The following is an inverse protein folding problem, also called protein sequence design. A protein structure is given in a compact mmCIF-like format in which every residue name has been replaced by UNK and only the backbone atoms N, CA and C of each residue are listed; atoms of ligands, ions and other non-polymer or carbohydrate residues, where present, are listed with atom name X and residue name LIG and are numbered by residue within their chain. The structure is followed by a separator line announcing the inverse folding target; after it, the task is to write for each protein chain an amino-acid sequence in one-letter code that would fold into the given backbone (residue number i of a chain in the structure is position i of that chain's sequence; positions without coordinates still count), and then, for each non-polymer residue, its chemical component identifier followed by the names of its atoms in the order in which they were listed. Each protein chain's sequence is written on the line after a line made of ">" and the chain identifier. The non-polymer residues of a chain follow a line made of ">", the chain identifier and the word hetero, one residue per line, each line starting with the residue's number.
data_IF_734439910603
#
_entry.id   IF_734439910603
#
_cell.length_a   1.000
_cell.length_b   1.000
_cell.length_c   1.000
_cell.angle_alpha   90.00
_cell.angle_beta   90.00
_cell.angle_gamma   90.00
#
_symmetry.space_group_name_H-M   'P 1'
#
loop_
_entity.id
_entity.type
_entity.pdbx_description
1 polymer ?
#
# COMPACT_ATOMS: atom_id res chain seq x y z
N UNK A 1 -16.19 -10.78 39.54
CA UNK A 1 -16.00 -9.06 39.21
C UNK A 1 -16.68 -8.39 37.58
N UNK A 2 -17.64 -8.40 37.35
CA UNK A 2 -18.03 -7.41 36.28
C UNK A 2 -17.12 -6.12 35.85
N UNK A 3 -16.51 -5.95 35.18
CA UNK A 3 -15.34 -5.08 34.73
C UNK A 3 -16.21 -3.30 34.83
N UNK A 4 -16.56 -2.40 35.09
CA UNK A 4 -16.75 -1.29 35.36
C UNK A 4 -17.12 -0.65 34.12
N UNK A 5 -18.36 -0.21 33.59
CA UNK A 5 -18.81 0.36 32.11
C UNK A 5 -17.55 1.50 32.33
N UNK A 6 -16.73 1.05 30.91
CA UNK A 6 -15.69 2.86 30.84
C UNK A 6 -16.58 3.76 30.45
N UNK A 7 -16.27 4.59 30.81
CA UNK A 7 -16.81 6.54 30.54
C UNK A 7 -16.71 6.69 29.25
N UNK A 8 -17.32 7.07 28.59
CA UNK A 8 -17.72 7.39 27.06
C UNK A 8 -16.49 8.69 26.82
N UNK A 9 -16.20 9.30 27.94
CA UNK A 9 -14.81 10.55 28.05
C UNK A 9 -13.62 9.44 28.03
N UNK A 10 -13.66 8.56 28.18
CA UNK A 10 -12.73 7.54 27.85
C UNK A 10 -12.05 6.92 26.70
N UNK A 11 -13.33 6.87 26.34
CA UNK A 11 -13.08 6.20 25.05
C UNK A 11 -12.72 6.96 23.93
N UNK A 12 -13.57 8.53 23.77
CA UNK A 12 -13.16 9.66 23.06
C UNK A 12 -11.42 9.90 22.92
N UNK A 13 -11.38 10.09 24.45
CA UNK A 13 -9.80 10.17 24.52
C UNK A 13 -9.08 9.17 24.12
N UNK A 14 -8.71 8.09 24.04
CA UNK A 14 -8.74 6.55 23.82
C UNK A 14 -8.11 6.48 22.39
N UNK A 15 -9.49 7.43 21.38
CA UNK A 15 -9.60 7.38 19.97
C UNK A 15 -8.47 8.37 19.53
N UNK A 16 -8.81 9.19 20.05
CA UNK A 16 -7.89 10.70 19.98
C UNK A 16 -6.30 10.48 19.74
N UNK A 17 -6.09 9.56 21.01
CA UNK A 17 -4.41 9.28 21.02
C UNK A 17 -4.00 8.39 20.06
N UNK A 18 -5.08 7.15 19.30
CA UNK A 18 -4.82 6.28 18.62
C UNK A 18 -4.66 7.09 17.06
N UNK A 19 -5.54 7.92 17.06
CA UNK A 19 -5.56 8.86 15.55
C UNK A 19 -4.17 9.64 15.79
N UNK A 20 -4.07 10.27 16.56
CA UNK A 20 -2.97 11.05 16.63
C UNK A 20 -1.37 10.35 16.39
N UNK A 21 -1.11 9.52 16.92
CA UNK A 21 0.26 8.69 17.04
C UNK A 21 0.63 8.16 15.53
N UNK A 22 -0.31 7.50 14.24
CA UNK A 22 -0.20 7.39 13.34
C UNK A 22 0.16 8.46 12.28
N UNK A 23 -0.43 9.66 12.86
CA UNK A 23 -0.47 10.99 11.97
C UNK A 23 0.84 11.51 12.38
N UNK A 24 1.66 11.70 13.76
CA UNK A 24 2.93 12.10 14.34
C UNK A 24 3.54 11.31 13.54
N UNK A 25 3.66 10.14 13.31
CA UNK A 25 4.84 8.82 13.03
C UNK A 25 5.18 9.12 11.72
N UNK A 26 4.09 8.88 10.58
CA UNK A 26 4.22 9.13 9.44
C UNK A 26 4.86 10.70 9.01
N UNK A 27 4.07 11.87 9.46
CA UNK A 27 4.51 12.91 8.91
C UNK A 27 5.64 13.70 9.68
N UNK A 28 6.08 13.20 10.53
CA UNK A 28 7.19 13.93 11.64
C UNK A 28 7.72 13.24 11.77
N UNK A 29 7.68 12.30 12.94
CA UNK A 29 9.03 11.50 13.86
C UNK A 29 9.96 10.77 12.84
N UNK A 30 9.10 9.43 12.16
CA UNK A 30 10.09 8.62 11.05
C UNK A 30 11.10 9.65 9.87
N UNK A 31 10.24 10.59 9.54
CA UNK A 31 11.40 11.40 8.42
C UNK A 31 12.13 11.93 9.24
N UNK A 32 12.19 12.37 10.32
CA UNK A 32 12.91 13.16 11.50
C UNK A 32 14.27 12.37 11.89
N UNK A 33 13.79 11.10 12.05
CA UNK A 33 14.68 10.36 12.19
C UNK A 33 15.93 9.62 11.23
N UNK A 34 15.82 10.58 9.86
CA UNK A 34 16.76 10.17 8.53
C UNK A 34 17.47 9.33 8.31
N UNK A 35 16.34 7.83 8.10
CA UNK A 35 16.93 6.56 8.50
C UNK A 35 16.53 6.38 6.94
N UNK A 36 18.05 5.17 6.59
CA UNK A 36 18.02 4.40 5.33
C UNK A 36 16.71 3.67 5.26
N UNK A 37 16.57 3.19 4.01
CA UNK A 37 15.26 2.04 3.77
C UNK A 37 15.00 1.46 4.74
N UNK A 38 15.91 0.88 4.66
CA UNK A 38 16.41 -0.84 5.61
C UNK A 38 15.95 -0.22 7.27
N UNK A 39 16.51 0.49 8.02
CA UNK A 39 16.43 1.53 9.04
C UNK A 39 14.64 1.66 9.07
N UNK A 40 14.27 2.41 8.30
CA UNK A 40 12.79 2.92 7.98
C UNK A 40 11.77 2.03 7.96
N UNK A 41 11.47 0.87 7.46
CA UNK A 41 11.21 -0.45 7.54
C UNK A 41 11.51 -1.22 8.80
N UNK A 42 12.81 -1.13 9.37
CA UNK A 42 12.62 -1.76 10.62
C UNK A 42 11.64 -0.93 11.91
N UNK A 43 12.05 0.46 12.02
CA UNK A 43 10.99 1.47 12.71
C UNK A 43 9.58 1.15 12.21
N UNK A 44 9.01 1.43 11.20
CA UNK A 44 7.63 1.12 10.75
C UNK A 44 7.18 -0.22 11.65
N UNK A 45 8.01 -1.23 11.24
CA UNK A 45 7.38 -2.56 11.89
C UNK A 45 7.13 -2.72 13.73
N UNK A 46 8.60 -2.22 14.43
CA UNK A 46 8.37 -1.90 15.49
C UNK A 46 7.25 -1.08 16.07
N UNK A 47 7.05 0.17 15.10
CA UNK A 47 5.79 0.95 15.61
C UNK A 47 4.55 0.17 15.76
N UNK A 48 4.44 -0.37 14.35
CA UNK A 48 3.17 -0.91 14.36
C UNK A 48 2.60 -1.72 15.15
N UNK A 49 3.48 -3.00 15.53
CA UNK A 49 3.49 -3.65 16.56
C UNK A 49 3.39 -3.09 17.77
N UNK A 50 4.17 -2.26 18.21
CA UNK A 50 4.07 -1.65 19.58
C UNK A 50 2.63 -0.81 19.71
N UNK A 51 2.12 -0.04 18.53
CA UNK A 51 0.71 0.38 18.29
C UNK A 51 -0.24 0.03 18.16
N UNK A 52 -0.21 -1.76 17.63
CA UNK A 52 -1.09 -3.03 17.67
C UNK A 52 -1.05 -3.17 19.41
N UNK A 53 -0.24 -3.67 19.72
CA UNK A 53 -0.21 -4.26 21.25
C UNK A 53 -1.22 -3.33 22.18
N UNK A 54 -0.31 -1.84 21.99
CA UNK A 54 -1.08 -1.03 23.00
C UNK A 54 -2.38 -0.70 22.76
N UNK A 55 -2.87 -0.74 21.55
CA UNK A 55 -4.49 -0.75 21.16
C UNK A 55 -5.11 -1.46 21.16
N UNK A 56 -4.28 -3.25 21.50
CA UNK A 56 -5.22 -4.45 21.25
C UNK A 56 -5.82 -5.05 20.00
N UNK A 57 -5.04 -4.34 18.72
CA UNK A 57 -5.27 -4.78 17.61
C UNK A 57 -5.43 -6.46 17.16
N UNK A 58 -6.50 -6.51 16.10
CA UNK A 58 -6.46 -7.86 16.20
C UNK A 58 -6.13 -8.10 14.79
N UNK A 59 -5.38 -8.84 13.62
CA UNK A 59 -5.55 -8.81 12.58
C UNK A 59 -5.86 -10.29 12.12
N UNK A 60 -5.88 -11.49 12.46
CA UNK A 60 -5.97 -12.48 12.03
C UNK A 60 -5.97 -12.85 10.75
N UNK A 61 -4.51 -13.07 10.47
CA UNK A 61 -3.24 -12.93 9.19
C UNK A 61 -3.48 -14.41 8.52
N UNK A 62 -3.80 -15.47 9.35
CA UNK A 62 -4.31 -16.88 8.86
C UNK A 62 -5.56 -17.17 8.52
N UNK A 63 -6.62 -16.44 8.66
CA UNK A 63 -7.65 -17.05 8.19
C UNK A 63 -8.08 -17.29 6.63
N UNK A 64 -8.72 -18.58 6.26
CA UNK A 64 -8.38 -18.89 4.93
C UNK A 64 -9.51 -17.82 4.25
N UNK A 65 -10.57 -17.54 4.69
CA UNK A 65 -11.26 -16.48 3.99
C UNK A 65 -10.67 -14.92 3.66
N UNK A 66 -10.00 -14.82 4.64
CA UNK A 66 -8.80 -13.46 4.39
C UNK A 66 -7.81 -13.93 3.16
N UNK A 67 -7.07 -14.95 3.05
CA UNK A 67 -6.53 -15.41 2.27
C UNK A 67 -6.89 -15.73 0.94
N UNK A 68 -8.26 -16.23 0.77
CA UNK A 68 -9.23 -16.33 -0.77
C UNK A 68 -9.57 -14.75 -1.20
N UNK A 69 -10.09 -14.13 -0.19
CA UNK A 69 -10.46 -12.45 -0.53
C UNK A 69 -9.46 -12.07 -1.58
N UNK A 70 -8.00 -11.84 -0.71
CA UNK A 70 -7.19 -11.50 -0.38
C UNK A 70 -6.82 -11.41 -2.17
N UNK A 71 -6.18 -12.68 -2.08
CA UNK A 71 -5.64 -13.14 -3.56
C UNK A 71 -6.37 -13.11 -4.57
N UNK A 72 -7.74 -12.98 -4.59
CA UNK A 72 -9.12 -12.90 -5.83
C UNK A 72 -8.36 -11.37 -6.18
N UNK A 73 -8.58 -10.32 -4.75
CA UNK A 73 -8.14 -8.91 -4.86
C UNK A 73 -7.25 -8.34 -5.39
N UNK A 74 -5.68 -9.07 -5.63
CA UNK A 74 -4.53 -8.77 -5.04
C UNK A 74 -4.69 -9.48 -6.72
N UNK A 75 -5.18 -10.80 -7.54
CA UNK A 75 -5.25 -11.26 -8.99
C UNK A 75 -5.53 -10.31 -9.98
N UNK A 76 -6.66 -9.68 -9.46
CA UNK A 76 -7.57 -8.47 -10.24
C UNK A 76 -6.50 -7.19 -10.43
N UNK A 77 -6.12 -6.93 -9.07
CA UNK A 77 -5.02 -5.48 -9.46
C UNK A 77 -4.08 -6.04 -10.15
N UNK A 78 -3.36 -7.16 -9.91
CA UNK A 78 -1.91 -7.86 -10.88
C UNK A 78 -2.61 -7.76 -12.59
N UNK A 79 -3.69 -8.11 -12.92
CA UNK A 79 -4.06 -8.10 -14.04
C UNK A 79 -4.18 -6.34 -14.50
N UNK A 80 -5.05 -5.72 -13.88
CA UNK A 80 -4.77 -4.57 -14.20
C UNK A 80 -2.78 -3.80 -14.45
N UNK A 81 -2.23 -4.17 -13.82
CA UNK A 81 -0.92 -3.75 -14.32
C UNK A 81 -0.30 -4.84 -15.60
N UNK A 82 -0.93 -6.28 -15.56
CA UNK A 82 -0.17 -6.77 -17.07
C UNK A 82 -1.44 -5.94 -18.00
N UNK A 83 -2.54 -5.86 -18.49
CA UNK A 83 -2.92 -5.05 -18.91
C UNK A 83 -2.38 -3.82 -19.23
N UNK A 84 -2.17 -2.75 -18.23
CA UNK A 84 -1.41 -1.46 -18.29
C UNK A 84 0.03 -1.60 -18.89
N UNK A 85 0.89 -3.13 -18.87
CA UNK A 85 2.32 -3.17 -19.53
C UNK A 85 1.81 -3.78 -21.15
N UNK A 86 0.97 -4.14 -20.89
CA UNK A 86 0.26 -4.78 -22.50
C UNK A 86 0.15 -3.42 -23.34
N UNK A 87 -0.67 -2.43 -22.72
CA UNK A 87 -0.89 -1.32 -23.99
C UNK A 87 0.12 0.04 -24.25
N UNK A 88 0.85 -0.22 -25.24
CA UNK A 88 2.10 0.70 -25.63
C UNK A 88 1.91 2.03 -25.53
N UNK A 89 0.77 2.96 -25.44
CA UNK A 89 0.97 4.31 -24.41
C UNK A 89 1.63 4.34 -23.55
N UNK A 90 1.04 3.22 -22.02
CA UNK A 90 0.43 3.31 -20.90
C UNK A 90 2.10 2.53 -20.73
N UNK A 91 2.63 1.69 -21.25
CA UNK A 91 3.74 1.25 -20.69
C UNK A 91 4.93 1.88 -21.05
N UNK A 92 5.09 2.92 -21.91
CA UNK A 92 6.59 4.08 -22.46
C UNK A 92 6.07 4.89 -21.27
N UNK A 93 4.91 5.56 -20.48
CA UNK A 93 4.69 6.20 -19.41
C UNK A 93 5.12 5.46 -18.33
N UNK A 94 4.83 4.55 -18.00
CA UNK A 94 5.47 3.96 -16.70
C UNK A 94 7.32 3.41 -17.03
N UNK A 95 7.84 3.08 -18.07
CA UNK A 95 9.35 3.29 -18.32
C UNK A 95 9.55 4.49 -18.01
N UNK A 96 9.38 5.83 -18.03
CA UNK A 96 9.98 7.17 -17.30
C UNK A 96 9.60 7.43 -16.42
N UNK A 97 8.88 6.22 -15.32
CA UNK A 97 9.12 6.86 -13.73
C UNK A 97 10.15 5.94 -13.47
N UNK A 98 11.03 6.78 -12.92
CA UNK A 98 12.38 6.48 -12.15
C UNK A 98 12.22 7.57 -10.77
N UNK A 99 11.84 6.77 -9.82
CA UNK A 99 11.51 7.19 -8.12
C UNK A 99 11.21 6.57 -7.36
N UNK A 100 12.79 5.21 -7.65
CA UNK A 100 12.99 3.94 -6.82
C UNK A 100 13.54 4.52 -5.32
N UNK A 101 13.58 4.00 -4.33
CA UNK A 101 14.05 4.00 -3.25
C UNK A 101 16.21 3.51 -3.21
N UNK A 102 16.86 4.39 -2.66
CA UNK A 102 18.53 3.77 -2.65
C UNK A 102 18.14 2.34 -2.28
N UNK A 103 18.02 1.21 -2.56
CA UNK A 103 18.06 -0.49 -2.65
C UNK A 103 17.44 -0.70 -3.92
N UNK A 104 18.19 -2.11 -4.40
CA UNK A 104 17.16 -2.59 -5.56
C UNK A 104 16.05 -3.23 -5.24
N UNK A 105 15.26 -2.92 -6.89
CA UNK A 105 13.52 -2.46 -7.01
C UNK A 105 13.81 -4.40 -6.17
N UNK A 106 14.11 -5.30 -6.38
CA UNK A 106 13.99 -7.06 -5.80
C UNK A 106 13.92 -6.74 -4.27
N UNK A 107 15.13 -6.00 -3.57
CA UNK A 107 14.82 -5.85 -2.43
C UNK A 107 13.82 -4.98 -1.74
N UNK A 108 13.11 -3.73 -2.67
CA UNK A 108 12.58 -2.75 -2.28
C UNK A 108 10.67 -3.67 -2.28
N UNK A 109 11.12 -4.59 -3.03
CA UNK A 109 9.47 -5.48 -3.50
C UNK A 109 9.42 -6.46 -3.00
N UNK A 110 10.61 -7.57 -2.41
CA UNK A 110 10.17 -8.38 -1.66
C UNK A 110 10.58 -8.23 -0.21
N UNK A 111 10.58 -6.94 0.13
CA UNK A 111 11.43 -7.00 1.54
C UNK A 111 10.26 -5.55 2.14
N UNK A 112 10.73 -4.81 1.76
CA UNK A 112 10.61 -3.73 2.31
C UNK A 112 9.39 -3.09 2.31
N UNK A 113 8.41 -3.53 0.81
CA UNK A 113 6.62 -2.97 0.63
C UNK A 113 5.73 -4.12 1.52
N UNK A 114 6.77 -5.91 1.66
CA UNK A 114 5.90 -6.04 2.49
C UNK A 114 5.66 -5.96 3.47
N UNK A 115 6.93 -5.87 3.96
CA UNK A 115 7.08 -5.46 6.31
C UNK A 115 7.05 -3.93 6.29
N UNK A 116 7.86 -2.97 5.31
CA UNK A 116 8.09 -1.96 6.38
C UNK A 116 6.70 -1.32 6.11
N UNK A 117 5.79 -1.01 5.13
CA UNK A 117 4.96 -0.72 4.34
C UNK A 117 3.94 -1.50 4.57
N UNK A 118 3.37 -2.75 4.32
CA UNK A 118 1.67 -3.54 4.03
C UNK A 118 1.54 -4.20 5.61
N UNK A 119 2.59 -4.60 6.25
CA UNK A 119 2.92 -5.32 7.45
C UNK A 119 2.33 -4.31 8.29
N UNK A 120 2.90 -3.13 8.48
CA UNK A 120 2.95 -1.75 8.91
C UNK A 120 1.50 -1.46 9.28
N UNK A 121 1.55 -0.67 7.82
CA UNK A 121 0.09 -0.11 7.92
C UNK A 121 -1.34 -1.11 7.90
N UNK A 122 -1.42 -1.95 7.56
CA UNK A 122 -2.55 -3.05 7.59
C UNK A 122 -3.03 -3.24 9.26
N UNK A 123 -1.71 -3.64 9.78
CA UNK A 123 -1.58 -3.54 11.14
C UNK A 123 -2.36 -2.28 11.90
N UNK A 124 -1.87 -1.14 11.74
CA UNK A 124 -2.07 0.04 12.27
C UNK A 124 -3.62 0.52 12.12
N UNK A 125 -3.66 0.28 10.70
CA UNK A 125 -5.30 1.05 10.02
C UNK A 125 -6.54 -0.31 10.39
N UNK A 126 -6.20 -1.48 9.72
CA UNK A 126 -7.15 -1.99 9.40
C UNK A 126 -7.48 -3.33 10.52
N UNK A 127 -6.45 -3.43 11.29
CA UNK A 127 -6.43 -4.81 12.40
C UNK A 127 -6.41 -3.65 13.77
N UNK A 128 -6.31 -2.35 13.79
CA UNK A 128 -6.57 -1.82 14.98
C UNK A 128 -6.85 -0.23 14.97
N UNK A 129 -7.16 0.51 14.39
CA UNK A 129 -7.89 2.01 14.24
C UNK A 129 -8.93 1.68 13.91
N UNK A 130 -8.92 1.18 12.92
CA UNK A 130 -10.08 1.46 12.18
C UNK A 130 -11.58 0.67 12.86
N UNK A 131 -10.88 -0.89 13.44
CA UNK A 131 -11.99 -1.34 14.45
C UNK A 131 -12.26 -0.25 15.78
N UNK A 132 -11.20 0.13 16.59
CA UNK A 132 -11.66 0.66 17.59
C UNK A 132 -11.99 2.39 17.30
N UNK A 133 -12.33 2.66 16.15
CA UNK A 133 -12.93 4.02 16.07
C UNK A 133 -14.96 3.82 15.74
N UNK A 134 -14.77 2.22 15.03
CA UNK A 134 -16.39 2.16 14.98
C UNK A 134 -16.46 1.78 16.26
N UNK A 135 -15.95 1.19 17.24
CA UNK A 135 -16.40 0.71 18.94
C UNK A 135 -17.05 1.76 19.32
N UNK A 136 -16.23 2.81 18.69
CA UNK A 136 -16.60 4.27 20.06
C UNK A 136 -17.39 5.18 19.11
N UNK A 137 -17.53 5.04 17.67
CA UNK A 137 -18.15 6.03 17.08
C UNK A 137 -19.20 5.79 16.00
N UNK A 138 -18.98 4.24 16.21
CA UNK A 138 -20.29 3.91 15.23
C UNK A 138 -19.57 3.38 13.78
N UNK A 139 -20.77 3.57 12.88
CA UNK A 139 -20.79 3.50 11.44
C UNK A 139 -19.72 4.44 11.06
N UNK A 140 -19.79 5.69 11.62
CA UNK A 140 -18.60 6.73 10.67
C UNK A 140 -17.23 6.68 11.11
N UNK A 141 -17.08 5.60 12.07
CA UNK A 141 -15.72 5.37 12.26
C UNK A 141 -14.77 5.20 11.14
N UNK A 142 -15.68 4.48 9.92
CA UNK A 142 -14.77 4.39 9.05
C UNK A 142 -14.27 5.60 8.39
N UNK A 143 -14.78 6.00 8.27
CA UNK A 143 -14.77 7.70 7.58
C UNK A 143 -13.45 8.63 8.22
N UNK A 144 -13.71 8.72 9.42
CA UNK A 144 -12.76 8.75 10.18
C UNK A 144 -11.18 7.93 10.43
N UNK A 145 -10.89 6.34 10.10
CA UNK A 145 -9.91 5.66 9.73
C UNK A 145 -9.28 5.87 8.19
N UNK A 146 -10.48 6.22 7.58
CA UNK A 146 -9.81 6.72 5.97
C UNK A 146 -9.72 7.77 6.33
N UNK A 147 -9.96 9.09 6.50
CA UNK A 147 -9.46 10.21 6.57
C UNK A 147 -7.91 10.20 7.65
N UNK A 148 -7.76 9.34 8.53
CA UNK A 148 -6.53 9.12 9.26
C UNK A 148 -5.52 8.23 8.00
N UNK A 149 -5.50 7.86 7.78
CA UNK A 149 -4.73 6.64 6.53
C UNK A 149 -5.03 8.01 5.28
N UNK A 150 -5.58 8.68 4.96
CA UNK A 150 -5.04 9.71 3.75
C UNK A 150 -4.20 10.32 4.11
N UNK A 151 -4.17 11.42 5.22
CA UNK A 151 -3.25 12.28 6.11
C UNK A 151 -2.13 11.67 6.30
N UNK A 152 -2.13 10.37 6.84
CA UNK A 152 -0.50 10.12 7.12
C UNK A 152 -0.27 9.87 5.91
N UNK A 153 -0.05 10.06 4.59
CA UNK A 153 0.57 10.06 3.64
C UNK A 153 0.58 11.68 3.01
N UNK A 154 0.44 12.74 3.68
CA UNK A 154 1.11 14.18 3.39
C UNK A 154 2.52 14.19 2.86
N UNK A 155 3.80 13.84 4.29
CA UNK A 155 5.13 13.68 3.93
C UNK A 155 5.17 12.67 3.18
N UNK A 156 4.98 11.79 2.79
CA UNK A 156 5.40 10.77 2.03
C UNK A 156 4.81 11.33 0.20
N UNK A 157 4.10 11.89 0.51
CA UNK A 157 3.29 13.14 -0.68
C UNK A 157 4.50 13.55 -0.94
N UNK A 158 4.88 14.85 -0.24
CA UNK A 158 5.58 15.99 -0.27
C UNK A 158 7.05 15.04 -0.73
N UNK A 159 7.80 14.24 0.01
CA UNK A 159 9.26 13.54 0.09
C UNK A 159 9.62 13.22 -1.43
N UNK A 160 8.27 13.07 -2.43
CA UNK A 160 8.78 12.30 -3.86
C UNK A 160 8.06 13.55 -4.69
N UNK A 161 7.42 14.28 -4.71
CA UNK A 161 6.83 15.87 -5.56
C UNK A 161 5.62 15.26 -5.84
N UNK A 162 4.50 14.33 -5.18
CA UNK A 162 3.37 14.13 -5.45
C UNK A 162 2.55 15.41 -4.95
N UNK A 163 1.13 15.41 -5.58
CA UNK A 163 0.76 16.52 -5.25
C UNK A 163 -0.72 16.13 -3.90
N UNK A 164 -0.13 16.48 -2.30
CA UNK A 164 -0.61 16.56 -1.67
C UNK A 164 -1.99 15.97 -1.79
N UNK A 165 -3.38 17.03 -1.85
CA UNK A 165 -4.43 16.68 -2.12
C UNK A 165 -4.93 15.54 -2.93
N UNK A 166 -4.18 15.26 -3.85
CA UNK A 166 -5.18 13.95 -4.90
C UNK A 166 -4.00 12.67 -3.92
N UNK A 167 -3.25 13.08 -3.41
CA UNK A 167 -2.45 11.61 -2.76
C UNK A 167 -3.28 11.32 -1.48
N UNK A 168 -3.99 12.36 -0.58
CA UNK A 168 -4.63 12.15 0.60
C UNK A 168 -5.85 11.78 0.38
N UNK A 169 -6.66 12.03 -1.13
CA UNK A 169 -7.63 11.91 -1.44
C UNK A 169 -7.71 10.20 -2.10
N UNK A 170 -7.15 9.64 -2.71
CA UNK A 170 -6.63 8.44 -3.01
C UNK A 170 -6.42 7.27 -1.99
N UNK A 171 -5.34 7.88 -1.24
CA UNK A 171 -5.08 6.52 -0.31
C UNK A 171 -6.40 6.50 0.57
N UNK A 172 -7.39 7.74 1.14
CA UNK A 172 -8.61 7.57 1.48
C UNK A 172 -9.16 6.43 1.39
N UNK A 173 -9.28 6.74 -0.27
CA UNK A 173 -10.52 5.96 -1.17
C UNK A 173 -10.00 4.45 -0.75
N UNK A 174 -8.69 4.52 -1.20
CA UNK A 174 -7.88 2.78 -1.18
C UNK A 174 -8.26 2.26 0.26
N UNK A 175 -8.03 3.68 1.74
CA UNK A 175 -8.91 2.96 2.86
C UNK A 175 -9.74 2.07 2.81
N UNK A 176 -10.82 2.96 2.28
CA UNK A 176 -12.06 2.75 2.06
C UNK A 176 -12.38 1.36 1.67
N UNK A 177 -11.48 0.71 0.76
CA UNK A 177 -11.86 -0.42 -0.53
C UNK A 177 -11.00 -1.61 0.45
N UNK A 178 -10.25 -1.38 1.46
CA UNK A 178 -9.43 -1.86 2.24
C UNK A 178 -9.99 -2.61 3.24
N UNK A 179 -10.58 -1.41 4.07
CA UNK A 179 -11.43 -1.80 4.93
C UNK A 179 -12.90 -2.55 4.89
N UNK A 180 -13.38 -2.60 3.56
CA UNK A 180 -14.11 -3.27 3.02
C UNK A 180 -13.77 -4.94 2.60
N UNK A 181 -12.62 -5.55 1.95
CA UNK A 181 -11.86 -6.31 1.99
C UNK A 181 -11.73 -7.00 3.54
N UNK A 182 -11.48 -6.20 4.25
CA UNK A 182 -11.57 -6.87 6.27
C UNK A 182 -13.03 -7.00 6.88
N UNK A 183 -13.89 -5.66 6.39
CA UNK A 183 -15.14 -6.47 6.74
C UNK A 183 -16.17 -7.59 6.16
N UNK A 184 -15.51 -8.19 4.65
CA UNK A 184 -16.02 -9.10 3.91
C UNK A 184 -15.29 -10.35 4.41
N UNK A 185 -14.20 -10.19 4.89
CA UNK A 185 -13.54 -11.20 5.15
C UNK A 185 -13.03 -12.00 6.92
N UNK A 186 -13.16 -10.62 7.91
CA UNK A 186 -12.87 -10.74 8.98
C UNK A 186 -11.06 -10.81 9.08
N UNK A 187 -10.63 -10.72 8.39
CA UNK A 187 -9.05 -10.30 8.58
C UNK A 187 -8.40 -9.88 7.63
N UNK A 188 -7.06 -9.08 8.49
CA UNK A 188 -5.99 -8.13 7.88
C UNK A 188 -5.44 -8.79 6.09
N UNK A 189 -5.71 -9.95 5.88
CA UNK A 189 -5.19 -10.64 5.31
C UNK A 189 -5.39 -10.22 4.01
N UNK A 190 -6.74 -9.89 3.87
CA UNK A 190 -7.57 -9.51 2.35
C UNK A 190 -7.19 -8.40 1.85
N UNK A 191 -6.95 -6.95 2.73
CA UNK A 191 -6.87 -6.12 2.45
C UNK A 191 -5.17 -6.27 1.97
N UNK A 192 -4.28 -6.71 2.97
CA UNK A 192 -2.61 -6.75 2.69
C UNK A 192 -2.32 -7.49 1.96
N UNK A 193 -3.24 -8.58 0.98
CA UNK A 193 -2.99 -8.79 -0.43
C UNK A 193 -3.02 -7.92 -1.01
N UNK A 194 -4.25 -7.49 -1.07
CA UNK A 194 -4.62 -6.42 -2.21
C UNK A 194 -3.64 -5.39 -2.11
N UNK A 195 -3.06 -4.59 -0.71
CA UNK A 195 -2.37 -3.40 -1.06
C UNK A 195 -0.87 -3.94 -1.38
N UNK A 196 -0.43 -4.83 -0.94
CA UNK A 196 0.79 -5.70 -1.44
C UNK A 196 0.76 -5.20 -2.82
N UNK A 197 0.09 -5.94 -3.69
CA UNK A 197 0.07 -6.31 -5.11
C UNK A 197 -0.18 -4.87 -5.55
N UNK A 198 -0.65 -3.71 -5.39
CA UNK A 198 -0.83 -2.35 -5.56
C UNK A 198 0.62 -1.98 -5.18
N UNK A 199 1.55 -2.09 -4.13
CA UNK A 199 2.47 -1.41 -4.30
C UNK A 199 3.74 -1.70 -4.70
N UNK A 200 3.82 -3.30 -4.83
CA UNK A 200 4.53 -4.28 -5.33
C UNK A 200 4.67 -4.20 -6.76
N UNK A 201 3.39 -4.05 -7.49
CA UNK A 201 2.86 -3.44 -8.77
C UNK A 201 3.48 -2.36 -9.39
N UNK A 202 3.23 -1.62 -8.54
CA UNK A 202 3.67 -0.01 -8.70
C UNK A 202 5.23 0.16 -8.88
N UNK A 203 5.91 -0.61 -7.74
CA UNK A 203 7.97 -0.59 -7.62
C UNK A 203 7.92 -1.63 -9.14
N UNK A 204 7.69 -2.91 -9.33
CA UNK A 204 7.77 -3.49 -10.38
C UNK A 204 7.50 -3.04 -11.94
N UNK A 205 6.46 -2.05 -12.06
CA UNK A 205 5.64 -1.59 -13.26
C UNK A 205 6.70 -1.43 -14.22
N UNK A 206 7.80 0.02 -13.54
CA UNK A 206 8.64 0.60 -14.39
C UNK A 206 9.56 -0.27 -14.65
N UNK A 207 10.30 -1.20 -14.11
CA UNK A 207 11.40 -1.97 -14.32
C UNK A 207 10.84 -3.23 -15.59
N UNK A 208 9.64 -3.08 -15.22
CA UNK A 208 8.96 -4.34 -16.33
C UNK A 208 8.85 -3.55 -17.73
N UNK A 209 8.27 -2.56 -17.70
CA UNK A 209 8.03 -1.98 -18.98
C UNK A 209 9.36 -1.34 -19.71
N UNK A 210 10.79 -0.97 -18.86
CA UNK A 210 11.88 -0.60 -19.51
C UNK A 210 12.54 -2.40 -20.11
N UNK A 211 12.74 -3.38 -19.53
CA UNK A 211 12.63 -4.52 -19.92
C UNK A 211 11.98 -5.06 -20.89
N UNK A 212 10.59 -5.06 -21.54
CA UNK A 212 10.14 -5.01 -22.06
C UNK A 212 10.62 -4.08 -23.49
N UNK A 213 10.50 -3.43 -23.60
CA UNK A 213 11.04 -2.27 -24.58
C UNK A 213 12.52 -2.42 -25.10
N UNK A 214 13.44 -2.87 -24.26
CA UNK A 214 14.70 -3.23 -24.51
C UNK A 214 14.52 -4.79 -25.05
N UNK A 215 13.44 -5.62 -25.15
CA UNK A 215 13.65 -7.21 -25.36
C UNK A 215 13.32 -6.88 -27.24
N UNK A 216 12.16 -5.38 -26.93
CA UNK A 216 11.65 -4.94 -28.39
C UNK A 216 12.36 -4.17 -29.51
N UNK A 217 13.19 -3.60 -29.03
CA UNK A 217 14.39 -3.10 -29.81
C UNK A 217 15.59 -4.15 -30.00
N UNK A 218 16.08 -4.59 -29.29
CA UNK A 218 16.77 -6.01 -29.75
C UNK A 218 16.55 -7.16 -30.42
N UNK A 219 14.71 -7.19 -31.06
CA UNK A 219 14.43 -7.99 -31.75
C UNK A 219 14.87 -7.44 -33.71
N UNK A 220 15.65 -7.71 -34.21
CA UNK A 220 15.75 -7.74 -35.86
C UNK A 220 14.35 -7.79 -36.76
N UNK A 221 14.21 -6.23 -36.71
CA UNK A 221 12.83 -6.06 -38.07
C UNK A 221 12.98 -7.34 -39.37
N UNK A 222 12.45 -7.73 -39.27
CA UNK A 222 12.17 -8.78 -40.50
C UNK A 222 12.22 -7.65 -41.71
N UNK A 223 13.06 -6.91 -41.83
CA UNK A 223 12.63 -6.42 -43.22
C UNK A 223 12.89 -7.65 -44.19
N UNK A 224 11.30 -7.56 -44.75
CA UNK A 224 11.34 -7.55 -45.93
C UNK A 224 12.51 -7.28 -47.13
N UNK A 225 13.19 -7.71 -47.09
CA UNK A 225 14.10 -7.68 -48.65
C UNK A 225 13.16 -7.74 -49.68
N UNK A 226 12.33 -7.31 -50.07
CA UNK A 226 11.91 -7.36 -51.44
C UNK A 226 12.49 -7.90 -52.67
N UNK A 227 12.62 -8.99 -53.03
CA UNK A 227 13.19 -9.82 -53.92
C UNK A 227 12.91 -8.57 -55.46
N UNK A 228 14.21 -8.06 -55.57
CA UNK A 228 13.89 -7.27 -56.81
C UNK A 228 13.97 -8.10 -57.92
N UNK A 229 13.13 -8.52 -58.90
CA UNK A 229 12.94 -9.15 -60.47
C UNK A 229 14.09 -9.05 -61.11
N UNK A 230 15.42 -9.62 -61.22
CA UNK A 230 16.28 -8.84 -62.55
C UNK A 230 15.68 -9.15 -63.88
N UNK A 231 15.29 -8.61 -64.33
CA UNK A 231 15.08 -8.73 -65.83
C UNK A 231 15.86 -9.11 -66.80
N UNK A 232 16.26 -9.70 -66.89
CA UNK A 232 17.23 -9.50 -68.29
C UNK A 232 16.32 -10.39 -69.56
#
# INVERSE_FOLDING_TARGET
>A
MRPAPRTARTAVSKTAVAVSFPLLWANYLLPALDLPMRGRSTANILFATAYAMVFHGRANWFSPRGLRTGTAAAGLITAGYLAALAIPSVRRHMAEVDRGPDVTTAEWAGVHIPFGTVYSEELIYRATLTPLLRETWGADGKWLGATTFGLAHVQPARSVGDPIPATVAVTALAGLVFDHLRDRSGSAAAPALAHLALNAGGALAPAAARALDHVRAARPGKSWRGWRFRNR
#
